data_IF_948468155813
#
_entry.id   IF_948468155813
#
_cell.length_a   1.000
_cell.length_b   1.000
_cell.length_c   1.000
_cell.angle_alpha   90.00
_cell.angle_beta   90.00
_cell.angle_gamma   90.00
#
_symmetry.space_group_name_H-M   'P 1'
#
loop_
_entity.id
_entity.type
_entity.pdbx_description
1 polymer ?
#
# COMPACT_ATOMS: atom_id res chain seq x y z
N UNK A 1 -18.57 -4.98 -23.66
CA UNK A 1 -17.96 -5.82 -22.52
C UNK A 1 -16.83 -4.47 -21.87
N UNK A 2 -17.27 -3.16 -21.22
CA UNK A 2 -16.31 -2.64 -20.68
C UNK A 2 -15.41 -3.04 -19.74
N UNK A 3 -14.38 -3.12 -19.97
CA UNK A 3 -13.34 -3.66 -18.71
C UNK A 3 -13.60 -2.42 -18.03
N UNK A 4 -13.98 -3.54 -16.67
CA UNK A 4 -14.32 -2.25 -15.12
C UNK A 4 -12.92 -2.30 -14.34
N UNK A 5 -11.83 -0.95 -14.95
CA UNK A 5 -11.26 -0.81 -14.05
C UNK A 5 -10.71 -1.44 -13.14
N UNK A 6 -9.16 -2.23 -13.28
CA UNK A 6 -8.93 -2.88 -12.60
C UNK A 6 -8.47 -2.65 -11.06
N UNK A 7 -8.94 -1.59 -10.35
CA UNK A 7 -8.87 -1.11 -9.05
C UNK A 7 -9.61 -0.32 -8.59
N UNK A 8 -9.54 0.04 -7.32
CA UNK A 8 -10.28 0.69 -6.38
C UNK A 8 -9.57 2.12 -5.61
N UNK A 9 -10.16 3.36 -5.46
CA UNK A 9 -9.83 4.53 -4.84
C UNK A 9 -10.35 4.56 -3.69
N UNK A 10 -9.56 4.21 -2.37
CA UNK A 10 -10.07 4.64 -1.26
C UNK A 10 -9.82 6.08 -0.71
N UNK A 11 -10.74 7.01 -0.27
CA UNK A 11 -10.18 8.70 0.43
C UNK A 11 -10.05 8.07 1.75
N UNK A 12 -9.33 9.28 2.15
CA UNK A 12 -9.16 9.27 3.42
C UNK A 12 -8.18 7.82 4.26
N UNK A 13 -7.75 7.11 3.89
CA UNK A 13 -7.37 6.15 4.53
C UNK A 13 -6.30 5.68 5.71
N UNK A 14 -6.67 5.31 6.95
CA UNK A 14 -5.39 5.12 7.88
C UNK A 14 -4.49 4.17 7.53
N UNK A 15 -3.32 4.57 8.01
CA UNK A 15 -2.10 3.62 7.56
C UNK A 15 -2.52 2.29 7.74
N UNK A 16 -2.82 2.33 9.29
CA UNK A 16 -3.04 0.93 10.24
C UNK A 16 -3.70 -0.04 8.79
N UNK A 17 -4.60 0.48 8.31
CA UNK A 17 -5.40 -0.53 7.76
C UNK A 17 -4.35 -1.22 6.34
N UNK A 18 -3.11 -1.20 6.26
CA UNK A 18 -2.77 -1.25 4.76
C UNK A 18 -1.34 -1.86 4.92
N UNK A 19 -0.37 -1.04 6.16
CA UNK A 19 1.07 -1.12 6.52
C UNK A 19 1.20 -2.04 7.75
N UNK A 20 1.76 -2.96 7.77
CA UNK A 20 1.82 -3.82 9.27
C UNK A 20 3.72 -3.67 9.49
N UNK A 21 3.61 -4.40 10.66
CA UNK A 21 4.98 -3.98 11.45
C UNK A 21 4.83 -5.92 12.07
N UNK A 22 6.06 -6.17 11.78
CA UNK A 22 6.35 -7.79 11.95
C UNK A 22 6.59 -8.04 13.55
N UNK A 23 7.00 -6.96 14.37
CA UNK A 23 7.10 -6.88 15.53
C UNK A 23 6.43 -6.77 16.76
N UNK A 24 6.61 -6.87 17.91
CA UNK A 24 5.83 -6.02 18.89
C UNK A 24 5.77 -5.28 19.59
N UNK A 25 6.64 -4.14 18.85
CA UNK A 25 6.69 -2.64 18.95
C UNK A 25 5.84 -1.84 19.16
N UNK A 26 5.20 -1.51 20.08
CA UNK A 26 4.01 -0.46 20.01
C UNK A 26 4.53 1.00 19.42
N UNK A 27 6.14 1.49 19.79
CA UNK A 27 6.32 2.64 19.40
C UNK A 27 6.71 2.30 18.23
N UNK A 28 7.07 1.43 16.90
CA UNK A 28 7.06 1.42 15.30
C UNK A 28 5.75 1.52 15.31
N UNK A 29 5.03 0.18 15.51
CA UNK A 29 3.31 0.80 15.63
C UNK A 29 2.51 2.26 15.16
N UNK A 30 2.89 3.18 16.32
CA UNK A 30 2.73 4.19 16.77
C UNK A 30 3.29 5.34 15.41
N UNK A 31 4.22 5.04 14.80
CA UNK A 31 5.03 5.97 13.88
C UNK A 31 3.98 5.76 12.83
N UNK A 32 3.08 4.99 12.48
CA UNK A 32 1.86 5.16 11.17
C UNK A 32 0.42 4.63 11.63
N UNK A 33 -0.03 4.33 12.70
CA UNK A 33 -1.25 4.14 12.92
C UNK A 33 -1.58 5.45 13.38
N UNK A 34 -1.73 6.59 13.35
CA UNK A 34 -1.63 7.82 13.52
C UNK A 34 -2.19 8.64 12.24
N UNK A 35 -1.50 8.02 11.18
CA UNK A 35 -1.27 8.96 10.02
C UNK A 35 -2.19 8.22 8.99
N UNK A 36 -2.48 8.76 7.64
CA UNK A 36 -3.85 9.09 7.13
C UNK A 36 -2.89 8.85 5.84
N UNK A 37 -3.43 8.60 4.43
CA UNK A 37 -3.32 9.14 2.53
C UNK A 37 -4.40 9.83 2.48
N UNK A 38 -4.24 10.32 1.42
CA UNK A 38 -5.77 11.10 0.90
C UNK A 38 -6.29 9.83 -0.04
N UNK A 39 -5.45 9.49 -0.63
CA UNK A 39 -5.90 7.96 -1.35
C UNK A 39 -5.33 7.25 -1.35
N UNK A 40 -6.19 5.63 -1.24
CA UNK A 40 -5.12 4.84 -1.73
C UNK A 40 -5.85 3.77 -2.64
N UNK A 41 -4.90 3.47 -3.52
CA UNK A 41 -5.47 2.40 -4.68
C UNK A 41 -4.89 1.35 -4.19
N UNK A 42 -6.02 0.34 -4.71
CA UNK A 42 -5.93 -1.17 -4.67
C UNK A 42 -6.60 -1.66 -5.73
N UNK A 43 -5.83 -2.74 -6.03
CA UNK A 43 -6.09 -3.95 -6.54
C UNK A 43 -7.53 -4.71 -6.42
N UNK A 44 -8.50 -4.23 -7.42
CA UNK A 44 -10.07 -4.54 -7.28
C UNK A 44 -10.36 -5.89 -6.90
N UNK A 45 -9.50 -7.05 -7.55
CA UNK A 45 -9.68 -8.38 -6.76
C UNK A 45 -9.61 -8.67 -5.48
N UNK A 46 -8.29 -8.38 -5.01
CA UNK A 46 -7.22 -8.67 -4.19
C UNK A 46 -7.00 -7.59 -2.59
N UNK A 47 -7.73 -6.72 -3.09
CA UNK A 47 -7.74 -5.41 -1.92
C UNK A 47 -6.25 -4.81 -1.72
N UNK A 48 -5.39 -5.56 -2.84
CA UNK A 48 -3.72 -5.51 -2.60
C UNK A 48 -3.30 -4.12 -3.04
N UNK A 49 -2.57 -3.21 -1.72
CA UNK A 49 -2.38 -1.98 -1.80
C UNK A 49 -1.53 -1.80 -3.34
N UNK A 50 -1.36 -0.82 -4.51
CA UNK A 50 -0.94 -0.29 -5.46
C UNK A 50 -0.30 0.81 -5.30
N UNK A 51 -0.46 1.85 -4.59
CA UNK A 51 0.32 3.14 -4.39
C UNK A 51 -0.68 4.29 -3.56
N UNK A 52 -0.02 4.82 -3.41
CA UNK A 52 -0.60 6.04 -2.35
C UNK A 52 -1.07 7.42 -3.64
N UNK A 53 -2.17 7.99 -3.07
CA UNK A 53 -1.79 9.49 -4.14
C UNK A 53 -1.70 10.45 -2.71
N UNK A 54 -0.87 11.29 -2.75
CA UNK A 54 -1.45 12.71 -1.64
C UNK A 54 -1.17 13.83 -2.32
N UNK A 55 -2.30 15.03 -1.89
CA UNK A 55 -2.47 16.11 -2.32
C UNK A 55 -1.86 17.33 -1.52
N UNK A 56 -0.41 17.27 -1.67
CA UNK A 56 0.14 18.57 -1.58
C UNK A 56 -0.40 19.81 -1.68
N UNK A 57 -0.78 20.76 -0.66
CA UNK A 57 -1.25 22.07 -0.19
C UNK A 57 -0.48 23.66 -0.80
N UNK A 58 -0.15 24.36 -0.50
CA UNK A 58 0.25 25.93 -0.75
C UNK A 58 1.17 25.01 0.81
N UNK A 59 0.93 24.76 1.41
CA UNK A 59 1.10 24.82 3.03
C UNK A 59 2.40 25.21 2.98
N UNK A 60 2.86 26.05 3.79
CA UNK A 60 5.11 26.29 4.07
C UNK A 60 5.32 25.17 4.24
N UNK A 61 6.51 24.67 3.86
CA UNK A 61 7.14 23.78 4.41
C UNK A 61 8.30 24.11 5.68
N UNK A 62 7.47 24.33 6.74
CA UNK A 62 8.28 23.98 8.06
C UNK A 62 8.84 22.60 8.53
N UNK A 63 9.14 22.74 9.22
CA UNK A 63 10.65 21.56 9.81
C UNK A 63 9.38 20.15 10.38
N UNK A 64 8.88 20.56 10.82
CA UNK A 64 7.84 19.52 10.61
C UNK A 64 6.81 18.91 9.86
N UNK A 65 6.95 19.50 8.96
CA UNK A 65 5.55 18.84 7.95
C UNK A 65 6.87 18.05 7.14
N UNK A 66 8.10 18.48 6.78
CA UNK A 66 8.84 17.87 6.34
C UNK A 66 9.49 16.72 6.96
N UNK A 67 9.48 17.03 8.38
CA UNK A 67 9.94 15.32 9.26
C UNK A 67 8.89 14.50 9.10
N UNK A 68 7.15 15.40 9.09
CA UNK A 68 6.24 14.11 8.93
C UNK A 68 6.27 13.21 7.68
N UNK A 69 6.53 13.97 6.64
CA UNK A 69 6.52 13.52 4.72
C UNK A 69 7.45 12.70 5.11
N UNK A 70 8.83 13.00 5.40
CA UNK A 70 9.83 12.31 5.42
C UNK A 70 9.44 10.33 6.27
N UNK A 71 8.64 10.79 7.13
CA UNK A 71 8.69 9.50 8.45
C UNK A 71 7.58 8.65 7.56
N UNK A 72 6.12 9.15 6.61
CA UNK A 72 5.41 9.11 5.65
C UNK A 72 6.24 8.08 4.37
N UNK A 73 6.77 8.97 3.60
CA UNK A 73 7.70 7.96 2.83
C UNK A 73 8.72 7.21 3.29
N UNK A 74 9.21 6.96 4.16
CA UNK A 74 10.25 6.27 4.93
C UNK A 74 9.37 4.83 5.35
N UNK A 75 8.05 4.65 6.03
CA UNK A 75 7.36 4.17 6.22
C UNK A 75 6.67 3.29 5.10
N UNK A 76 6.13 4.07 4.16
CA UNK A 76 5.90 3.54 2.33
C UNK A 76 6.48 2.51 1.80
N UNK A 77 7.76 3.18 1.52
CA UNK A 77 8.83 2.53 1.03
C UNK A 77 9.44 1.09 1.64
N UNK A 78 9.41 1.13 2.87
CA UNK A 78 9.51 -0.26 3.82
C UNK A 78 8.48 -1.05 3.77
N UNK A 79 7.52 -1.02 3.50
CA UNK A 79 6.09 -1.45 3.14
C UNK A 79 5.96 -1.46 1.42
N UNK A 80 7.35 -1.37 0.48
CA UNK A 80 7.28 -1.41 -0.65
C UNK A 80 5.72 -0.67 -1.21
N UNK A 81 5.30 -0.11 -0.98
CA UNK A 81 3.95 0.97 -1.76
C UNK A 81 4.62 2.53 -1.93
N UNK A 82 4.81 2.11 -3.61
CA UNK A 82 4.95 3.98 -3.79
C UNK A 82 4.11 4.83 -3.69
N UNK A 83 4.24 6.45 -3.69
CA UNK A 83 3.34 7.37 -3.60
C UNK A 83 3.92 8.23 -4.48
N UNK A 84 2.83 8.82 -5.19
CA UNK A 84 2.21 9.88 -6.08
C UNK A 84 2.06 11.19 -5.72
N UNK A 85 2.40 12.62 -5.25
CA UNK A 85 2.29 13.87 -5.16
C UNK A 85 1.64 14.48 -6.22
N UNK A 86 0.55 14.92 -6.14
CA UNK A 86 0.02 16.05 -6.87
C UNK A 86 0.35 17.47 -5.90
N UNK A 87 1.07 18.50 -6.79
CA UNK A 87 0.92 20.16 -5.73
C UNK A 87 -0.65 20.70 -6.41
N UNK A 88 -1.19 20.76 -7.64
CA UNK A 88 -2.09 21.00 -8.07
C UNK A 88 -3.61 20.88 -7.76
N UNK A 89 -4.27 21.82 -7.14
CA UNK A 89 -6.02 21.10 -7.17
C UNK A 89 -6.42 20.62 -8.70
N UNK A 90 -5.60 21.26 -9.75
CA UNK A 90 -6.72 21.07 -10.93
C UNK A 90 -5.29 19.57 -11.87
N UNK A 91 -5.47 18.99 -11.35
CA UNK A 91 -4.58 18.02 -12.17
C UNK A 91 -5.54 17.38 -13.21
N UNK A 92 -5.02 17.43 -14.43
CA UNK A 92 -6.04 16.87 -15.64
C UNK A 92 -5.67 15.49 -15.12
N UNK A 93 -6.96 14.26 -15.83
CA UNK A 93 -7.54 13.43 -15.61
C UNK A 93 -6.46 12.62 -16.45
N UNK A 94 -5.72 12.68 -17.99
CA UNK A 94 -4.78 12.22 -18.47
C UNK A 94 -3.34 12.03 -17.89
N UNK A 95 -3.04 13.43 -17.17
CA UNK A 95 -1.63 12.83 -15.66
C UNK A 95 -2.09 12.08 -14.87
N UNK A 96 -3.07 11.91 -14.27
CA UNK A 96 -3.34 11.13 -13.50
C UNK A 96 -2.91 9.62 -14.28
N UNK A 97 -3.91 9.34 -15.16
CA UNK A 97 -3.53 8.14 -16.26
C UNK A 97 -2.57 7.65 -16.61
N UNK A 98 -1.49 8.77 -16.99
CA UNK A 98 0.12 8.50 -17.46
C UNK A 98 0.67 7.99 -15.83
N UNK A 99 0.65 8.87 -15.10
CA UNK A 99 1.51 8.29 -13.48
C UNK A 99 1.20 7.16 -13.61
N UNK A 100 -0.27 6.64 -13.34
CA UNK A 100 -0.40 5.04 -13.34
C UNK A 100 0.41 3.32 -13.53
N UNK A 101 0.75 4.38 -15.17
CA UNK A 101 1.92 3.43 -15.98
C UNK A 101 3.26 3.35 -15.40
N UNK A 102 3.83 5.07 -14.78
CA UNK A 102 5.06 4.82 -14.17
C UNK A 102 4.95 4.13 -13.08
N UNK A 103 3.87 3.78 -11.97
CA UNK A 103 3.68 3.97 -10.94
C UNK A 103 3.73 2.27 -10.51
N UNK A 104 2.78 2.05 -11.02
CA UNK A 104 2.55 0.50 -11.09
C UNK A 104 3.17 0.03 -12.88
N UNK A 105 4.28 -1.01 -12.16
CA UNK A 105 4.67 -1.51 -13.90
C UNK A 105 3.52 -2.89 -14.23
N UNK A 106 3.42 -2.82 -15.49
CA UNK A 106 2.60 -4.04 -16.09
C UNK A 106 2.89 -5.12 -14.86
N UNK A 107 1.97 -5.81 -14.67
CA UNK A 107 1.86 -7.25 -13.99
C UNK A 107 2.74 -7.95 -15.24
N UNK A 108 3.70 -8.66 -14.96
CA UNK A 108 3.86 -9.75 -15.88
C UNK A 108 2.83 -10.53 -15.91
N UNK A 109 2.74 -11.37 -17.26
CA UNK A 109 1.33 -12.17 -17.05
C UNK A 109 1.67 -13.66 -16.30
N UNK A 110 1.43 -13.65 -14.90
CA UNK A 110 1.76 -14.86 -13.93
C UNK A 110 0.10 -15.21 -13.89
N UNK A 111 -0.51 -15.88 -14.68
CA UNK A 111 -1.73 -16.96 -14.42
C UNK A 111 -0.33 -18.18 -14.67
N UNK A 112 0.55 -18.51 -13.27
CA UNK A 112 1.00 -19.72 -13.22
C UNK A 112 0.03 -20.74 -12.21
N UNK A 113 -0.46 -22.04 -12.60
CA UNK A 113 -1.37 -22.31 -11.78
C UNK A 113 -1.07 -22.60 -10.15
N UNK A 114 -1.78 -22.04 -9.34
CA UNK A 114 -1.20 -22.10 -7.89
C UNK A 114 -1.22 -23.67 -7.77
N UNK A 115 0.05 -23.70 -6.51
CA UNK A 115 0.47 -24.64 -5.64
C UNK A 115 -0.76 -25.42 -4.71
N UNK A 116 -0.89 -26.71 -5.31
CA UNK A 116 -2.20 -27.37 -3.97
C UNK A 116 -2.01 -26.78 -2.92
N UNK A 117 -2.83 -26.62 -2.01
CA UNK A 117 -3.29 -26.04 -0.58
C UNK A 117 -2.77 -27.97 0.30
N UNK A 118 -1.59 -28.08 0.46
CA UNK A 118 -1.74 -29.52 1.07
C UNK A 118 -0.14 -29.61 1.91
N UNK A 119 0.17 -28.51 2.69
CA UNK A 119 0.92 -28.56 3.86
C UNK A 119 0.59 -28.73 5.49
N UNK A 120 -0.97 -28.04 5.56
CA UNK A 120 -1.64 -28.03 6.59
C UNK A 120 -2.40 -28.74 7.39
N UNK A 121 -1.70 -30.33 7.16
CA UNK A 121 -1.82 -31.12 8.22
C UNK A 121 -0.15 -32.18 8.24
N UNK A 122 0.43 -31.97 8.93
CA UNK A 122 1.28 -33.20 9.08
C UNK A 122 2.13 -32.75 10.51
N UNK A 123 1.50 -32.15 11.77
CA UNK A 123 2.66 -32.52 13.06
C UNK A 123 1.57 -32.21 14.06
N UNK A 124 1.06 -33.60 14.25
CA UNK A 124 -0.05 -34.55 15.27
C UNK A 124 0.89 -36.26 14.94
N UNK A 125 1.65 -36.27 15.48
CA UNK A 125 2.42 -37.77 15.96
C UNK A 125 3.40 -37.43 16.79
N UNK A 126 2.99 -37.94 18.36
CA UNK A 126 4.08 -38.47 19.03
C UNK A 126 3.68 -39.69 19.50
N UNK A 127 4.34 -40.73 19.66
CA UNK A 127 4.73 -41.91 20.42
C UNK A 127 5.28 -42.89 19.71
N UNK A 128 5.73 -43.67 20.68
CA UNK A 128 5.75 -43.63 22.29
C UNK A 128 7.64 -43.89 22.71
N UNK A 129 7.84 -43.22 23.61
CA UNK A 129 9.38 -44.21 24.35
C UNK A 129 9.64 -45.95 25.70
N UNK A 130 10.02 -46.68 25.02
CA UNK A 130 10.00 -47.38 25.36
C UNK A 130 10.30 -47.89 27.21
#
# INVERSE_FOLDING_TARGET
>A
MQEEFGYKLFPQVAMSAFVRHRGKSHAARNLFAQKYVDYLVCERKTMRPLYVIELDGASHGSAKAQKRDKQKNDILASAGIPIMRYTSKDVDLKTILSDYFSVVPPQPAEFGPSAPDNERKLRAVREPVA
#
